data_IF_777963524191
#
_entry.id   IF_777963524191
#
_cell.length_a   1.000
_cell.length_b   1.000
_cell.length_c   1.000
_cell.angle_alpha   90.00
_cell.angle_beta   90.00
_cell.angle_gamma   90.00
#
_symmetry.space_group_name_H-M   'P 1'
#
loop_
_entity.id
_entity.type
_entity.pdbx_description
1 polymer ?
#
# COMPACT_ATOMS: atom_id res chain seq x y z
N UNK A 1 -19.43 -14.32 -20.86
CA UNK A 1 -19.44 -13.30 -19.88
C UNK A 1 -17.65 -13.26 -19.83
N UNK A 2 -17.48 -11.89 -20.89
CA UNK A 2 -16.15 -11.72 -21.36
C UNK A 2 -14.96 -12.42 -20.96
N UNK A 3 -14.45 -12.98 -21.91
CA UNK A 3 -12.86 -13.76 -21.95
C UNK A 3 -12.19 -12.50 -22.05
N UNK A 4 -11.61 -12.63 -19.50
CA UNK A 4 -10.70 -11.80 -19.38
C UNK A 4 -9.34 -12.48 -20.17
N UNK A 5 -8.50 -11.82 -21.35
CA UNK A 5 -7.25 -12.06 -21.77
C UNK A 5 -6.70 -11.41 -20.89
N UNK A 6 -5.37 -12.04 -20.23
CA UNK A 6 -4.77 -11.08 -19.33
C UNK A 6 -3.83 -10.55 -20.27
N UNK A 7 -3.69 -9.14 -20.29
CA UNK A 7 -2.68 -8.10 -20.89
C UNK A 7 -0.90 -8.86 -20.49
N UNK A 8 -0.16 -9.75 -21.26
CA UNK A 8 0.77 -9.85 -21.09
C UNK A 8 2.04 -8.90 -21.02
N UNK A 9 2.71 -8.80 -20.31
CA UNK A 9 3.90 -7.50 -20.08
C UNK A 9 5.21 -7.95 -21.65
N UNK A 10 5.48 -6.96 -21.38
CA UNK A 10 6.42 -7.15 -22.53
C UNK A 10 7.68 -8.36 -22.33
N UNK A 11 7.65 -8.87 -21.17
CA UNK A 11 8.26 -10.28 -20.70
C UNK A 11 7.63 -11.35 -20.46
N UNK A 12 5.77 -10.97 -21.28
CA UNK A 12 5.30 -12.39 -20.99
C UNK A 12 4.78 -12.61 -19.56
N UNK A 13 5.15 -11.45 -18.63
CA UNK A 13 4.09 -12.18 -17.33
C UNK A 13 2.76 -11.04 -17.21
N UNK A 14 1.94 -11.77 -16.20
CA UNK A 14 0.65 -10.78 -15.90
C UNK A 14 0.83 -9.39 -15.44
N UNK A 15 0.68 -8.52 -16.59
CA UNK A 15 0.53 -6.96 -16.14
C UNK A 15 -0.24 -6.86 -14.79
N UNK A 16 0.72 -6.31 -13.95
CA UNK A 16 0.33 -5.61 -12.74
C UNK A 16 -0.82 -4.71 -13.05
N UNK A 17 -2.11 -4.96 -12.09
CA UNK A 17 -3.22 -3.91 -12.63
C UNK A 17 -3.30 -2.27 -11.50
N UNK A 18 -3.20 -1.19 -12.37
CA UNK A 18 -3.06 0.08 -11.53
C UNK A 18 -3.49 0.65 -10.42
N UNK A 19 -4.93 -0.75 -10.10
CA UNK A 19 -5.29 -0.54 -8.67
C UNK A 19 -4.28 -0.81 -7.47
N UNK A 20 -3.29 -2.39 -7.95
CA UNK A 20 -2.35 -2.21 -6.96
C UNK A 20 -1.34 -1.23 -6.96
N UNK A 21 -1.00 -0.71 -7.92
CA UNK A 21 -0.11 0.81 -7.16
C UNK A 21 -0.82 1.49 -6.35
N UNK A 22 -2.66 2.28 -6.87
CA UNK A 22 -2.68 3.10 -6.23
C UNK A 22 -3.26 2.42 -4.17
N UNK A 23 -3.23 0.85 -4.40
CA UNK A 23 -3.14 0.53 -3.15
C UNK A 23 -2.28 0.85 -2.33
N UNK A 24 -1.27 0.50 -2.96
CA UNK A 24 0.76 0.36 -2.57
C UNK A 24 0.71 1.39 -2.19
N UNK A 25 0.35 3.10 -3.17
CA UNK A 25 0.84 4.39 -2.71
C UNK A 25 -0.18 4.72 -1.78
N UNK A 26 -1.72 4.19 -1.35
CA UNK A 26 -2.20 4.47 -0.33
C UNK A 26 -1.85 4.59 0.73
N UNK A 27 -1.17 3.07 1.06
CA UNK A 27 -0.73 2.48 2.14
C UNK A 27 0.40 2.62 1.95
N UNK A 28 1.62 3.34 1.08
CA UNK A 28 2.58 4.48 2.00
C UNK A 28 2.68 5.59 2.00
N UNK A 29 1.03 6.37 1.93
CA UNK A 29 1.28 7.65 2.52
C UNK A 29 2.03 8.13 3.80
N UNK A 30 2.27 7.36 4.74
CA UNK A 30 3.09 8.49 6.10
C UNK A 30 4.80 7.90 5.42
N UNK A 31 4.70 7.43 4.77
CA UNK A 31 6.24 7.71 3.92
C UNK A 31 6.13 8.55 3.15
N UNK A 32 5.16 8.92 2.43
CA UNK A 32 4.76 10.34 1.24
C UNK A 32 4.80 11.34 2.49
N UNK A 33 4.35 11.49 2.97
CA UNK A 33 4.40 12.73 4.42
C UNK A 33 5.74 12.93 4.68
N UNK A 34 6.35 11.57 5.22
CA UNK A 34 7.45 11.88 6.14
C UNK A 34 8.45 12.64 4.50
N UNK A 35 8.51 12.04 3.68
CA UNK A 35 9.14 12.72 2.56
C UNK A 35 9.04 14.41 2.39
N UNK A 36 7.60 14.20 1.69
CA UNK A 36 7.30 15.84 2.02
C UNK A 36 7.78 17.29 3.07
N UNK A 37 7.72 16.43 4.35
CA UNK A 37 8.05 17.30 5.37
C UNK A 37 9.83 17.04 5.70
N UNK A 38 10.26 16.17 5.40
CA UNK A 38 11.87 16.68 4.99
C UNK A 38 12.35 17.48 3.80
N UNK A 39 11.44 17.15 2.73
CA UNK A 39 12.19 18.34 2.07
C UNK A 39 11.48 19.71 1.88
N UNK A 40 10.66 20.05 3.14
CA UNK A 40 9.99 21.55 3.23
C UNK A 40 11.16 21.93 4.55
N UNK A 41 11.92 22.89 3.89
CA UNK A 41 12.67 23.55 5.55
C UNK A 41 11.73 24.28 5.88
N UNK A 42 10.39 25.03 5.77
CA UNK A 42 10.05 25.91 6.45
C UNK A 42 8.21 24.96 6.56
N UNK A 43 7.74 25.07 7.89
CA UNK A 43 6.31 24.77 7.46
C UNK A 43 6.03 23.45 7.67
N UNK A 44 7.05 21.87 7.20
CA UNK A 44 7.17 21.04 7.28
C UNK A 44 6.34 20.45 8.58
N UNK A 45 6.84 20.97 9.81
CA UNK A 45 5.55 20.41 11.21
C UNK A 45 4.39 20.75 10.99
N UNK A 46 4.19 22.25 10.65
CA UNK A 46 2.68 22.21 10.52
C UNK A 46 2.16 21.87 9.76
N UNK A 47 2.59 21.35 8.68
CA UNK A 47 2.02 20.08 7.34
C UNK A 47 1.93 18.94 7.96
N UNK A 48 2.58 18.45 8.84
CA UNK A 48 2.78 17.24 9.54
C UNK A 48 1.63 17.26 10.68
N UNK A 49 1.41 18.20 11.75
CA UNK A 49 0.39 18.21 12.52
C UNK A 49 -0.65 18.31 11.75
N UNK A 50 -1.03 18.91 10.84
CA UNK A 50 -2.54 19.13 10.26
C UNK A 50 -2.44 17.42 9.47
N UNK A 51 -2.01 16.68 10.02
CA UNK A 51 -2.44 15.05 9.12
C UNK A 51 -2.26 14.05 10.19
N UNK A 52 -1.30 14.45 11.21
CA UNK A 52 -1.41 13.96 12.37
C UNK A 52 -0.62 14.65 13.42
N UNK A 53 -2.01 15.17 14.19
CA UNK A 53 -2.06 15.75 15.34
C UNK A 53 -1.01 15.66 16.51
N UNK A 54 -0.40 14.08 16.79
CA UNK A 54 0.54 13.72 17.03
C UNK A 54 1.25 12.79 16.88
N UNK A 55 2.61 12.90 17.46
CA UNK A 55 3.65 12.76 16.78
C UNK A 55 3.77 11.38 16.94
N UNK A 56 3.23 10.59 17.85
CA UNK A 56 3.00 9.03 17.94
C UNK A 56 1.99 8.38 17.07
N UNK A 57 0.91 8.99 16.79
CA UNK A 57 0.45 8.39 15.67
C UNK A 57 1.12 8.11 14.00
N UNK A 58 1.88 9.26 14.16
CA UNK A 58 3.07 9.19 13.01
C UNK A 58 3.83 8.24 12.64
N UNK A 59 4.80 8.43 14.27
CA UNK A 59 5.49 7.34 14.47
C UNK A 59 5.01 5.66 14.22
N UNK A 60 3.48 5.65 14.75
CA UNK A 60 2.78 4.33 14.68
C UNK A 60 2.34 3.90 13.17
N UNK A 61 2.10 4.68 12.36
CA UNK A 61 1.66 4.61 11.08
C UNK A 61 2.58 4.25 10.34
N UNK A 62 4.07 5.13 10.24
CA UNK A 62 5.45 4.81 10.19
C UNK A 62 5.51 3.21 10.20
N UNK A 63 5.71 2.96 11.32
CA UNK A 63 5.88 1.55 11.81
C UNK A 63 5.17 0.65 10.85
N UNK A 64 3.68 0.90 11.03
CA UNK A 64 2.84 -0.42 10.27
C UNK A 64 3.01 -0.47 8.67
N UNK A 65 3.29 0.85 8.21
CA UNK A 65 3.43 0.90 7.07
C UNK A 65 5.51 0.34 6.41
N UNK A 66 5.97 -0.01 7.70
CA UNK A 66 7.46 -0.48 7.34
C UNK A 66 7.45 -1.69 6.53
N UNK A 67 6.90 -2.79 6.64
CA UNK A 67 6.04 -4.11 5.81
C UNK A 67 6.51 -3.60 4.28
N UNK A 68 5.75 -2.86 4.13
CA UNK A 68 5.36 -2.48 2.46
C UNK A 68 6.25 -2.06 2.17
N UNK A 69 7.55 -1.45 2.70
CA UNK A 69 8.86 -1.31 1.65
C UNK A 69 9.36 -2.62 1.41
N UNK A 70 9.20 -3.84 2.09
CA UNK A 70 9.75 -5.04 1.42
C UNK A 70 8.88 -5.26 0.11
N UNK A 71 7.60 -5.03 0.58
CA UNK A 71 6.63 -5.00 -1.21
C UNK A 71 7.21 -3.91 -2.33
N UNK A 72 8.05 -3.20 -2.00
CA UNK A 72 7.88 -1.99 -2.61
C UNK A 72 9.72 -2.48 -3.36
N UNK A 73 10.54 -2.79 -2.97
CA UNK A 73 11.68 -3.88 -2.88
C UNK A 73 11.29 -4.57 -3.84
N UNK A 74 11.15 -5.42 -3.82
CA UNK A 74 10.58 -7.15 -4.60
C UNK A 74 9.94 -6.36 -6.05
N UNK A 75 9.06 -5.50 -5.66
CA UNK A 75 8.56 -4.62 -7.16
C UNK A 75 9.91 -4.64 -7.66
N UNK A 76 9.99 -3.36 -7.35
CA UNK A 76 11.80 -3.12 -8.36
C UNK A 76 12.70 -3.89 -8.45
N UNK A 77 12.68 -5.23 -7.85
CA UNK A 77 13.40 -6.62 -8.26
C UNK A 77 12.68 -7.32 -9.06
N UNK A 78 11.74 -6.96 -9.53
CA UNK A 78 10.90 -8.10 -10.77
C UNK A 78 11.83 -7.55 -11.79
N UNK A 79 12.63 -8.11 -12.48
CA UNK A 79 13.76 -8.31 -13.34
C UNK A 79 14.07 -9.29 -13.72
N UNK A 80 14.56 -9.66 -14.82
CA UNK A 80 15.39 -11.41 -15.48
C UNK A 80 16.35 -12.00 -14.89
N UNK A 81 17.29 -11.24 -14.11
CA UNK A 81 18.28 -11.22 -13.04
C UNK A 81 17.90 -11.45 -11.52
N UNK A 82 17.12 -11.66 -11.01
CA UNK A 82 16.50 -11.20 -9.63
C UNK A 82 16.46 -12.50 -8.97
N UNK A 83 17.05 -12.33 -7.53
CA UNK A 83 17.39 -13.34 -6.68
C UNK A 83 16.01 -13.90 -6.03
N UNK A 84 16.16 -15.35 -6.04
CA UNK A 84 14.99 -16.31 -5.70
C UNK A 84 14.18 -15.82 -4.44
N UNK A 85 14.66 -14.86 -3.27
CA UNK A 85 14.45 -14.51 -2.22
C UNK A 85 13.75 -13.62 -2.58
N UNK A 86 13.63 -13.35 -3.20
CA UNK A 86 12.85 -11.36 -3.70
C UNK A 86 11.48 -12.27 -4.43
N UNK A 87 11.28 -13.31 -4.58
CA UNK A 87 10.41 -13.99 -5.12
C UNK A 87 9.50 -14.56 -4.20
N UNK A 88 10.31 -15.17 -3.09
CA UNK A 88 9.26 -15.27 -1.74
C UNK A 88 8.53 -14.34 -1.44
N UNK A 89 9.21 -12.98 -0.78
CA UNK A 89 8.79 -11.90 -0.11
C UNK A 89 7.57 -11.31 -1.06
N UNK A 90 7.76 -11.48 -2.44
CA UNK A 90 6.64 -11.44 -3.69
C UNK A 90 5.65 -12.50 -3.11
N UNK A 91 6.04 -13.41 -3.39
CA UNK A 91 4.45 -14.54 -2.73
C UNK A 91 3.67 -14.18 -1.86
N UNK A 92 4.31 -13.88 -0.72
CA UNK A 92 3.54 -12.76 0.21
C UNK A 92 3.08 -11.90 0.31
N UNK A 93 3.48 -10.79 -0.56
CA UNK A 93 3.55 -9.41 -1.07
C UNK A 93 1.77 -8.93 -0.81
N UNK A 94 1.28 -9.62 -1.82
CA UNK A 94 -0.24 -9.54 -1.02
C UNK A 94 -1.17 -9.81 -0.02
N UNK A 95 -0.15 -10.85 0.96
CA UNK A 95 -0.99 -10.71 2.07
C UNK A 95 0.02 -9.88 3.68
N UNK A 96 0.89 -9.55 3.12
CA UNK A 96 1.65 -8.42 3.45
C UNK A 96 1.28 -7.06 3.74
N UNK A 97 0.47 -6.78 2.22
CA UNK A 97 -0.39 -5.22 1.65
C UNK A 97 -1.96 -5.68 2.71
N UNK A 98 -2.19 -6.83 2.79
CA UNK A 98 -3.37 -7.31 3.40
C UNK A 98 -3.61 -6.65 4.84
N UNK A 99 -2.30 -7.47 5.37
CA UNK A 99 -2.25 -7.43 6.71
C UNK A 99 -2.12 -5.59 7.28
N UNK A 100 -1.06 -4.91 6.91
CA UNK A 100 -0.75 -3.49 6.78
C UNK A 100 -1.83 -3.01 6.78
N UNK A 101 -2.89 -3.03 5.28
CA UNK A 101 -4.42 -2.05 5.19
C UNK A 101 -5.19 -2.31 6.41
N UNK A 102 -5.44 -3.32 6.90
CA UNK A 102 -5.87 -3.78 8.17
C UNK A 102 -5.46 -3.48 9.40
N UNK A 103 -4.04 -3.53 9.87
CA UNK A 103 -3.66 -3.30 11.36
C UNK A 103 -3.99 -1.21 10.69
N UNK A 104 -4.03 -0.90 9.72
CA UNK A 104 -4.03 0.87 9.23
C UNK A 104 -5.36 1.01 9.27
N UNK A 105 -5.88 0.23 8.56
CA UNK A 105 -7.70 0.67 9.06
C UNK A 105 -8.08 0.61 10.56
N UNK A 106 -7.90 -0.38 11.21
CA UNK A 106 -7.83 -0.45 12.55
C UNK A 106 -7.53 0.56 13.29
N UNK A 107 -6.05 1.26 13.19
CA UNK A 107 -5.07 2.44 13.70
C UNK A 107 -6.09 3.43 13.47
N UNK A 108 -6.75 3.88 11.80
CA UNK A 108 -7.31 4.97 11.66
C UNK A 108 -8.35 5.47 12.56
N UNK A 109 -9.22 3.91 12.44
CA UNK A 109 -10.30 3.77 13.27
C UNK A 109 -10.66 4.25 14.56
N UNK A 110 -9.53 3.71 15.30
CA UNK A 110 -9.25 3.79 17.17
C UNK A 110 -9.39 5.12 17.21
N UNK A 111 -8.00 5.61 16.41
CA UNK A 111 -7.74 7.32 16.34
C UNK A 111 -8.43 8.22 16.41
N UNK A 112 -10.38 7.72 15.61
CA UNK A 112 -11.08 8.78 15.88
C UNK A 112 -11.38 9.17 17.07
N UNK A 113 -12.02 10.65 17.00
CA UNK A 113 -12.53 11.33 18.38
C UNK A 113 -13.82 10.90 18.13
N UNK A 114 -15.13 10.80 19.30
CA UNK A 114 -16.71 9.93 18.98
C UNK A 114 -17.35 11.52 18.68
N UNK A 115 -16.42 12.59 18.29
CA UNK A 115 -17.46 13.89 17.94
C UNK A 115 -17.03 14.48 16.97
N UNK A 116 -16.13 13.55 15.64
CA UNK A 116 -15.75 14.37 14.55
C UNK A 116 -16.27 14.03 13.49
N UNK A 117 -17.34 12.77 12.85
CA UNK A 117 -17.72 12.38 12.28
C UNK A 117 -18.60 13.12 11.33
N UNK A 118 -19.47 13.91 12.61
CA UNK A 118 -20.38 15.11 11.75
C UNK A 118 -19.55 16.47 11.54
N UNK A 119 -18.01 16.66 12.19
CA UNK A 119 -17.58 17.69 11.59
C UNK A 119 -16.92 17.84 10.32
N UNK A 120 -16.19 16.50 10.08
CA UNK A 120 -15.46 16.86 8.82
C UNK A 120 -15.81 15.15 7.89
N UNK A 121 -16.90 15.32 7.09
CA UNK A 121 -16.77 14.17 6.21
C UNK A 121 -15.82 13.61 5.32
N UNK A 122 -15.07 14.31 5.04
CA UNK A 122 -13.47 14.20 4.42
C UNK A 122 -12.77 12.94 5.31
N UNK A 123 -12.70 13.03 6.42
CA UNK A 123 -12.23 12.23 7.13
C UNK A 123 -12.70 10.14 6.91
N UNK A 124 -13.92 10.43 6.45
CA UNK A 124 -14.57 8.81 6.63
C UNK A 124 -13.65 8.16 4.71
N UNK A 125 -13.39 9.15 4.11
CA UNK A 125 -12.43 9.12 2.81
C UNK A 125 -11.53 7.75 2.86
N UNK A 126 -10.39 8.07 3.63
CA UNK A 126 -9.21 7.30 4.18
C UNK A 126 -9.98 6.25 4.16
N UNK A 127 -10.80 5.44 5.52
CA UNK A 127 -11.05 4.09 5.87
C UNK A 127 -11.57 3.51 4.74
N UNK A 128 -13.29 4.45 4.19
CA UNK A 128 -14.14 3.91 2.90
C UNK A 128 -12.54 3.02 1.96
N UNK A 129 -11.48 4.15 1.32
CA UNK A 129 -10.85 3.77 -0.04
C UNK A 129 -9.89 2.35 0.65
N UNK A 130 -9.58 2.39 2.42
CA UNK A 130 -8.85 0.89 2.94
C UNK A 130 -9.95 0.12 3.15
N UNK A 131 -10.66 0.30 3.55
CA UNK A 131 -11.71 -1.57 3.00
C UNK A 131 -11.95 -1.54 1.51
N UNK A 132 -12.66 -0.60 0.64
CA UNK A 132 -12.42 -0.93 -0.69
C UNK A 132 -10.85 -1.88 -0.58
N UNK A 133 -9.70 -0.73 -0.86
CA UNK A 133 -8.98 -2.23 -1.06
C UNK A 133 -8.54 -3.22 -0.44
N UNK A 134 -8.54 -3.82 0.84
CA UNK A 134 -8.67 -4.47 1.94
C UNK A 134 -9.75 -5.32 0.72
N UNK A 135 -11.13 -5.20 0.66
CA UNK A 135 -12.15 -6.12 -0.25
C UNK A 135 -11.30 -6.55 -1.87
N UNK A 136 -10.96 -5.66 -2.57
CA UNK A 136 -9.87 -5.80 -3.77
C UNK A 136 -9.06 -6.57 -3.17
N UNK A 137 -8.01 -6.41 -2.55
CA UNK A 137 -7.05 -7.46 -2.11
C UNK A 137 -6.97 -8.78 -2.04
N UNK A 138 -8.07 -9.38 -1.38
CA UNK A 138 -8.97 -10.65 -0.96
C UNK A 138 -9.55 -10.94 -1.75
N UNK A 139 -9.99 -10.71 -2.81
CA UNK A 139 -11.44 -10.85 -4.05
C UNK A 139 -10.79 -11.14 -4.85
N UNK A 140 -9.64 -10.52 -5.52
CA UNK A 140 -9.01 -10.22 -6.51
C UNK A 140 -7.96 -11.81 -6.76
N UNK A 141 -8.73 -12.40 -7.85
CA UNK A 141 -8.06 -13.72 -8.71
C UNK A 141 -6.70 -13.13 -9.61
N UNK A 142 -6.60 -11.90 -10.42
CA UNK A 142 -5.25 -12.04 -10.73
C UNK A 142 -3.89 -11.66 -10.05
N UNK A 143 -4.39 -11.10 -8.71
CA UNK A 143 -3.69 -10.89 -7.70
C UNK A 143 -2.47 -11.98 -6.81
N UNK A 144 -3.61 -13.40 -7.24
CA UNK A 144 -3.04 -14.99 -7.50
C UNK A 144 -2.19 -15.11 -7.95
N UNK A 145 -2.64 -14.35 -9.21
CA UNK A 145 -1.69 -15.50 -10.27
C UNK A 145 -0.69 -14.95 -10.55
N UNK A 146 -0.66 -13.56 -10.16
CA UNK A 146 0.74 -12.44 -10.21
C UNK A 146 1.57 -12.48 -9.11
N UNK A 147 1.24 -12.82 -7.97
CA UNK A 147 1.83 -13.44 -6.92
C UNK A 147 2.92 -14.78 -6.84
N UNK A 148 2.12 -15.13 -7.74
CA UNK A 148 2.68 -16.59 -8.39
C UNK A 148 4.17 -17.12 -9.53
N UNK A 149 3.89 -15.70 -10.41
CA UNK A 149 4.82 -15.41 -11.48
C UNK A 149 5.82 -14.47 -11.20
N UNK A 150 7.17 -15.19 -11.81
CA UNK A 150 8.33 -14.13 -11.52
C UNK A 150 9.15 -14.15 -12.58
N UNK A 151 9.61 -13.22 -13.22
CA UNK A 151 10.53 -13.64 -14.44
C UNK A 151 11.48 -14.55 -14.13
N UNK A 152 11.54 -15.76 -14.68
CA UNK A 152 12.79 -16.69 -14.72
C UNK A 152 13.80 -16.37 -15.74
N UNK A 153 15.08 -16.27 -15.16
CA UNK A 153 16.09 -16.04 -15.95
C UNK A 153 15.97 -17.66 -17.45
N UNK A 154 15.67 -16.91 -18.58
CA UNK A 154 15.72 -17.87 -19.89
C UNK A 154 16.94 -18.60 -19.75
#
# INVERSE_FOLDING_TARGET
>A
MSDFYPLLDKHGLVRIPLRFYAVLLLLMRPFIVWIIVLTMPEGGDRFLASIYPKANDFATACFIACPLLLVVMALSQRKEKSHKAWFKIWQYGRWIMLLVACVDLVHTVSNWPNYMILKSPQMLAVPLFLLSSIMWLYSSEQLKLISKEWPEAK
#
